data_IF_981968979032
#
_entry.id   IF_981968979032
#
_cell.length_a   1.000
_cell.length_b   1.000
_cell.length_c   1.000
_cell.angle_alpha   90.00
_cell.angle_beta   90.00
_cell.angle_gamma   90.00
#
_symmetry.space_group_name_H-M   'P 1'
#
loop_
_entity.id
_entity.type
_entity.pdbx_description
1 polymer ?
#
# COMPACT_ATOMS: atom_id res chain seq x y z
N UNK A 1 15.09 -12.90 -39.35
CA UNK A 1 15.71 -12.33 -38.53
C UNK A 1 14.97 -11.71 -37.42
N UNK A 2 14.79 -12.73 -36.34
CA UNK A 2 14.28 -11.94 -35.23
C UNK A 2 14.63 -10.72 -34.77
N UNK A 3 13.80 -9.48 -34.44
CA UNK A 3 13.95 -8.66 -33.93
C UNK A 3 14.78 -8.72 -32.42
N UNK A 4 15.74 -8.74 -31.96
CA UNK A 4 15.74 -8.56 -30.67
C UNK A 4 15.21 -7.75 -29.61
N UNK A 5 14.29 -8.63 -29.02
CA UNK A 5 13.57 -7.70 -27.84
C UNK A 5 14.33 -6.39 -27.04
N UNK A 6 14.47 -5.32 -26.77
CA UNK A 6 15.25 -4.54 -26.04
C UNK A 6 15.07 -5.22 -24.61
N UNK A 7 16.23 -4.84 -24.11
CA UNK A 7 16.26 -5.46 -22.22
C UNK A 7 15.39 -4.22 -22.11
N UNK A 8 14.36 -5.21 -20.66
CA UNK A 8 13.97 -4.17 -19.88
C UNK A 8 14.20 -3.40 -19.00
N UNK A 9 13.72 -1.79 -18.52
CA UNK A 9 14.97 -1.07 -17.38
C UNK A 9 13.61 -1.76 -16.38
N UNK A 10 14.71 -2.21 -14.69
CA UNK A 10 14.24 -1.95 -13.53
C UNK A 10 14.41 -1.15 -12.67
N UNK A 11 12.87 -0.77 -12.52
CA UNK A 11 12.98 0.41 -11.07
C UNK A 11 12.52 -0.31 -9.65
N UNK A 12 13.22 0.19 -8.83
CA UNK A 12 12.84 -0.35 -7.72
C UNK A 12 12.68 0.84 -6.41
N UNK A 13 11.77 0.32 -5.53
CA UNK A 13 12.21 1.32 -4.24
C UNK A 13 11.30 0.35 -3.02
N UNK A 14 12.05 0.36 -1.66
CA UNK A 14 11.45 0.52 -0.45
C UNK A 14 10.84 1.10 -0.04
N UNK A 15 9.92 1.12 0.85
CA UNK A 15 9.11 1.94 1.50
C UNK A 15 8.48 1.42 3.20
N UNK A 16 8.32 2.46 4.58
CA UNK A 16 8.14 1.06 5.21
C UNK A 16 7.27 2.67 5.89
N UNK A 17 5.89 2.27 6.84
CA UNK A 17 5.22 2.87 7.50
C UNK A 17 4.51 2.51 8.66
N UNK A 18 3.47 3.28 9.45
CA UNK A 18 2.94 2.62 10.49
C UNK A 18 1.67 3.41 10.36
N UNK A 19 0.14 3.12 10.69
CA UNK A 19 -0.69 3.73 11.18
C UNK A 19 -1.56 3.09 12.25
N UNK A 20 -1.67 3.85 13.44
CA UNK A 20 -2.75 3.80 14.40
C UNK A 20 -4.19 3.27 14.33
N UNK A 21 -4.89 2.45 15.03
CA UNK A 21 -5.95 2.04 14.86
C UNK A 21 -6.22 1.78 17.15
N UNK A 22 -7.23 2.96 16.88
CA UNK A 22 -7.59 2.77 18.50
C UNK A 22 -8.54 1.53 18.83
N UNK A 23 -8.72 0.52 18.69
CA UNK A 23 -8.68 -0.59 19.38
C UNK A 23 -7.94 -1.56 18.99
N UNK A 24 -7.86 -2.77 20.62
CA UNK A 24 -7.36 -3.49 20.81
C UNK A 24 -6.84 -4.20 19.25
N UNK A 25 -5.27 -4.99 19.61
CA UNK A 25 -5.38 -6.15 18.69
C UNK A 25 -5.88 -7.01 18.07
N UNK A 26 -7.33 -7.63 18.47
CA UNK A 26 -8.00 -8.86 18.56
C UNK A 26 -8.69 -8.14 17.70
N UNK A 27 -9.64 -7.00 17.82
CA UNK A 27 -10.30 -6.19 17.05
C UNK A 27 -10.29 -5.94 15.83
N UNK A 28 -9.25 -5.13 15.85
CA UNK A 28 -8.12 -4.45 14.32
C UNK A 28 -7.75 -6.02 13.66
N UNK A 29 -7.71 -6.63 14.44
CA UNK A 29 -7.35 -8.11 13.32
C UNK A 29 -8.58 -9.13 12.73
N UNK A 30 -9.65 -8.47 13.78
CA UNK A 30 -10.96 -9.16 12.63
C UNK A 30 -11.85 -8.30 11.68
N UNK A 31 -11.47 -7.04 12.15
CA UNK A 31 -11.12 -5.86 10.82
C UNK A 31 -10.67 -6.19 9.46
N UNK A 32 -9.11 -6.84 9.41
CA UNK A 32 -8.37 -6.34 8.84
C UNK A 32 -8.87 -8.18 7.93
N UNK A 33 -9.02 -9.12 8.32
CA UNK A 33 -9.45 -10.40 8.15
C UNK A 33 -10.55 -10.28 7.32
N UNK A 34 -11.62 -9.31 7.39
CA UNK A 34 -13.03 -8.66 7.38
C UNK A 34 -12.82 -8.14 5.58
N UNK A 35 -11.30 -8.19 5.07
CA UNK A 35 -10.44 -7.24 3.53
C UNK A 35 -11.52 -7.15 2.64
N UNK A 36 -12.18 -8.56 2.08
CA UNK A 36 -12.90 -8.65 1.38
C UNK A 36 -14.24 -7.29 1.30
N UNK A 37 -14.50 -6.28 1.65
CA UNK A 37 -15.46 -5.31 2.31
C UNK A 37 -15.16 -4.32 1.91
N UNK A 38 -14.23 -4.08 2.79
CA UNK A 38 -13.55 -2.75 3.16
C UNK A 38 -12.64 -2.51 1.90
N UNK A 39 -11.65 -3.30 1.37
CA UNK A 39 -10.61 -2.99 0.61
C UNK A 39 -10.68 -2.16 -0.62
N UNK A 40 -11.73 -2.71 -1.40
CA UNK A 40 -12.30 -2.46 -2.43
C UNK A 40 -12.55 -0.76 -2.27
N UNK A 41 -13.30 -0.28 -0.86
CA UNK A 41 -14.02 0.94 -1.00
C UNK A 41 -12.57 1.97 -0.64
N UNK A 42 -11.74 1.22 0.52
CA UNK A 42 -10.48 1.84 0.59
C UNK A 42 -9.69 2.31 -0.60
N UNK A 43 -9.71 1.48 -1.58
CA UNK A 43 -8.11 1.58 -2.66
C UNK A 43 -8.53 2.99 -3.44
N UNK A 44 -9.62 3.58 -3.52
CA UNK A 44 -9.76 4.59 -4.42
C UNK A 44 -8.43 5.70 -3.93
N UNK A 45 -7.97 6.49 -5.17
CA UNK A 45 -8.05 6.70 -6.46
C UNK A 45 -7.65 5.12 -7.43
N UNK A 46 -7.16 4.61 -6.67
CA UNK A 46 -6.62 3.26 -7.39
C UNK A 46 -7.99 2.21 -7.66
N UNK A 47 -8.29 1.64 -8.45
CA UNK A 47 -9.23 0.47 -8.99
C UNK A 47 -8.85 -0.80 -8.13
N UNK A 48 -9.66 -1.23 -7.51
CA UNK A 48 -9.46 -3.05 -6.66
C UNK A 48 -10.25 -3.78 -7.08
N UNK A 49 -10.19 -4.36 -7.72
CA UNK A 49 -11.13 -5.70 -8.10
C UNK A 49 -10.87 -6.94 -7.29
N UNK A 50 -12.05 -7.98 -7.06
CA UNK A 50 -11.68 -9.14 -6.03
C UNK A 50 -11.06 -10.05 -7.14
N UNK A 51 -10.32 -10.58 -7.01
CA UNK A 51 -9.77 -11.94 -7.83
C UNK A 51 -9.25 -13.17 -6.61
N UNK A 52 -9.88 -14.36 -6.78
CA UNK A 52 -10.08 -15.04 -5.82
C UNK A 52 -10.59 -15.19 -4.45
N UNK A 53 -10.53 -15.92 -3.71
CA UNK A 53 -10.93 -15.26 -2.44
C UNK A 53 -10.33 -14.55 -1.14
N UNK A 54 -8.72 -14.19 -1.54
CA UNK A 54 -8.28 -13.38 -1.09
C UNK A 54 -7.48 -12.48 -1.94
N UNK A 55 -7.69 -12.53 -3.19
CA UNK A 55 -6.55 -11.40 -3.90
C UNK A 55 -7.43 -10.81 -4.21
N UNK A 56 -6.63 -9.27 -5.03
CA UNK A 56 -7.39 -8.41 -5.27
C UNK A 56 -6.55 -7.95 -7.19
N UNK A 57 -7.15 -7.95 -8.27
CA UNK A 57 -5.96 -6.76 -9.48
C UNK A 57 -6.40 -5.51 -8.58
N UNK A 58 -5.23 -4.82 -8.44
CA UNK A 58 -4.79 -3.26 -8.38
C UNK A 58 -4.87 -2.41 -9.96
N UNK A 59 -5.55 -1.45 -10.10
CA UNK A 59 -5.19 -0.33 -11.16
C UNK A 59 -4.77 0.83 -10.54
N UNK A 60 -3.54 0.97 -10.92
CA UNK A 60 -2.62 2.56 -9.65
C UNK A 60 -3.68 3.30 -10.76
N UNK A 61 -3.44 3.78 -11.77
CA UNK A 61 -3.67 4.90 -12.65
C UNK A 61 -2.71 5.10 -13.89
N UNK A 62 -2.86 6.42 -14.49
CA UNK A 62 -1.80 6.39 -15.67
C UNK A 62 -0.58 7.31 -15.14
N UNK A 63 0.32 6.73 -15.60
CA UNK A 63 1.69 7.35 -15.31
C UNK A 63 2.40 7.27 -16.25
N UNK A 64 3.24 8.65 -17.16
CA UNK A 64 4.45 8.42 -17.92
C UNK A 64 5.35 9.75 -17.85
N UNK A 65 6.18 9.47 -18.60
CA UNK A 65 7.12 10.11 -18.82
C UNK A 65 7.49 10.48 -20.41
N UNK A 66 8.34 11.28 -20.68
CA UNK A 66 9.07 11.39 -22.27
C UNK A 66 8.06 11.07 -23.66
N UNK A 67 6.90 11.27 -23.29
CA UNK A 67 5.27 11.02 -24.23
C UNK A 67 5.12 9.46 -24.38
N UNK A 68 5.61 8.71 -23.38
CA UNK A 68 4.91 6.78 -22.83
C UNK A 68 4.54 7.11 -21.43
N UNK A 69 3.35 6.23 -21.95
CA UNK A 69 1.81 6.27 -20.41
C UNK A 69 1.46 4.83 -20.10
N UNK A 70 1.76 4.34 -19.07
CA UNK A 70 1.34 3.03 -18.64
C UNK A 70 0.28 3.58 -17.65
N UNK A 71 -0.46 1.99 -17.59
CA UNK A 71 -1.54 2.20 -16.72
C UNK A 71 -1.14 0.94 -16.01
N UNK A 72 -0.28 0.52 -14.97
CA UNK A 72 -0.37 -0.61 -14.12
C UNK A 72 -1.29 -1.16 -13.42
N UNK A 73 -1.30 -2.58 -13.65
CA UNK A 73 -2.12 -3.29 -13.22
C UNK A 73 -1.09 -4.64 -12.88
N UNK A 74 -1.89 -4.95 -11.36
CA UNK A 74 -1.22 -6.11 -10.70
C UNK A 74 -2.44 -6.51 -9.98
N UNK A 75 -2.16 -8.11 -9.95
CA UNK A 75 -2.79 -9.13 -9.51
C UNK A 75 -1.89 -9.66 -7.75
N UNK A 76 -2.96 -9.50 -6.64
CA UNK A 76 -2.22 -9.66 -5.57
C UNK A 76 -2.92 -10.65 -4.82
N UNK A 77 -2.57 -11.44 -4.22
CA UNK A 77 -2.71 -12.08 -2.75
C UNK A 77 -2.55 -11.44 -1.66
N UNK A 78 -3.29 -11.54 -0.90
CA UNK A 78 -3.58 -11.82 1.21
C UNK A 78 -3.37 -12.64 1.66
N UNK A 79 -2.03 -12.85 1.99
CA UNK A 79 -2.47 -14.39 2.86
C UNK A 79 -3.33 -14.32 4.16
N UNK A 80 -3.96 -15.35 4.17
CA UNK A 80 -4.04 -15.65 5.92
C UNK A 80 -3.37 -15.11 7.38
N UNK A 81 -3.13 -14.20 8.08
CA UNK A 81 -2.33 -14.09 9.08
C UNK A 81 -1.63 -15.16 9.79
N UNK A 82 -0.28 -14.78 10.35
CA UNK A 82 -0.11 -15.86 10.39
C UNK A 82 0.86 -15.28 12.10
N UNK A 83 0.17 -15.52 13.14
CA UNK A 83 0.73 -14.65 14.53
C UNK A 83 0.86 -13.25 14.66
N UNK A 84 -0.29 -12.87 13.91
CA UNK A 84 -0.55 -11.08 13.64
C UNK A 84 0.55 -10.25 12.44
N UNK A 85 0.89 -11.35 11.50
CA UNK A 85 1.72 -10.83 10.39
C UNK A 85 0.84 -11.01 9.14
N UNK A 86 1.05 -10.00 8.29
CA UNK A 86 -0.12 -10.32 7.24
C UNK A 86 1.17 -9.90 6.00
N UNK A 87 0.97 -10.86 4.97
CA UNK A 87 1.88 -10.94 3.88
C UNK A 87 0.60 -10.36 2.54
N UNK A 88 1.73 -9.75 1.73
CA UNK A 88 0.41 -9.57 0.48
C UNK A 88 1.85 -9.68 -0.55
N UNK A 89 1.34 -10.09 -1.75
CA UNK A 89 2.79 -10.45 -2.99
C UNK A 89 1.99 -10.42 -4.15
N UNK A 90 2.39 -9.73 -5.13
CA UNK A 90 1.75 -9.85 -6.85
C UNK A 90 1.91 -11.78 -6.94
N UNK A 91 0.97 -11.81 -8.16
CA UNK A 91 0.70 -13.14 -8.50
C UNK A 91 0.94 -13.06 -9.78
N UNK A 92 1.08 -14.00 -10.73
CA UNK A 92 0.55 -13.80 -12.49
C UNK A 92 -0.53 -14.02 -12.52
N UNK A 93 -1.34 -13.09 -13.41
CA UNK A 93 -2.97 -13.07 -14.01
C UNK A 93 -3.24 -13.27 -14.94
N UNK A 94 -3.10 -14.46 -15.51
CA UNK A 94 -3.44 -14.76 -17.58
C UNK A 94 -4.18 -14.20 -17.89
N UNK A 95 -5.37 -13.69 -17.20
CA UNK A 95 -6.40 -12.15 -17.94
C UNK A 95 -5.68 -11.44 -18.45
N UNK A 96 -4.49 -10.79 -17.75
CA UNK A 96 -4.09 -9.63 -17.83
C UNK A 96 -2.57 -9.62 -19.33
N UNK A 97 -2.66 -9.45 -20.01
CA UNK A 97 -2.19 -9.24 -21.11
C UNK A 97 -1.28 -8.14 -20.61
N UNK A 98 0.00 -8.27 -19.61
CA UNK A 98 1.21 -7.53 -19.25
C UNK A 98 2.00 -7.25 -20.25
N UNK A 99 1.98 -6.61 -21.62
CA UNK A 99 2.54 -6.81 -22.39
C UNK A 99 3.35 -5.42 -22.06
N UNK A 100 4.86 -5.09 -21.92
CA UNK A 100 5.42 -3.88 -21.60
C UNK A 100 5.94 -3.40 -20.82
N UNK A 101 5.24 -4.10 -19.28
CA UNK A 101 5.80 -3.94 -17.69
C UNK A 101 5.73 -5.38 -17.10
N UNK A 102 6.09 -5.60 -16.29
CA UNK A 102 5.76 -6.23 -14.55
C UNK A 102 6.05 -5.68 -13.97
N UNK A 103 5.32 -5.69 -12.71
CA UNK A 103 5.00 -5.45 -11.43
C UNK A 103 5.31 -6.81 -10.24
N UNK A 104 6.25 -6.41 -9.58
CA UNK A 104 6.85 -7.10 -8.77
C UNK A 104 6.24 -6.39 -7.10
N UNK A 105 5.18 -6.92 -6.45
CA UNK A 105 4.88 -6.03 -5.23
C UNK A 105 5.05 -7.19 -3.99
N UNK A 106 5.46 -6.81 -3.02
CA UNK A 106 5.95 -7.56 -1.70
C UNK A 106 5.61 -6.89 -0.58
N UNK A 107 4.78 -6.81 0.37
CA UNK A 107 4.16 -6.46 1.30
C UNK A 107 3.97 -6.83 2.86
N UNK A 108 4.39 -6.58 3.55
CA UNK A 108 4.59 -7.26 5.53
C UNK A 108 3.95 -6.51 6.05
N UNK A 109 3.10 -6.46 6.76
CA UNK A 109 2.28 -5.67 7.70
C UNK A 109 2.73 -6.54 8.96
N UNK A 110 2.76 -6.12 10.14
CA UNK A 110 2.66 -6.44 11.72
C UNK A 110 2.08 -5.92 12.71
N UNK A 111 0.91 -6.36 12.99
CA UNK A 111 -0.14 -5.77 14.11
C UNK A 111 0.79 -5.96 15.79
N UNK A 112 0.84 -4.46 16.43
CA UNK A 112 1.30 -4.19 17.92
C UNK A 112 0.61 -4.11 18.44
N UNK A 113 0.04 -4.31 20.39
CA UNK A 113 -0.35 -3.57 20.91
C UNK A 113 0.18 -2.82 21.83
N UNK A 114 0.04 -1.61 22.25
CA UNK A 114 0.47 -0.20 22.54
C UNK A 114 -0.11 0.10 23.92
N UNK A 115 0.13 0.04 24.91
CA UNK A 115 -0.42 0.78 26.11
C UNK A 115 -0.86 2.49 26.26
N UNK A 116 -1.64 2.48 26.31
CA UNK A 116 -2.04 4.25 26.31
C UNK A 116 -1.53 5.10 27.45
N UNK A 117 -1.28 4.62 28.59
CA UNK A 117 0.52 4.69 29.19
C UNK A 117 1.43 5.94 28.43
N UNK A 118 1.62 5.38 27.03
CA UNK A 118 2.26 6.04 26.21
C UNK A 118 2.24 6.79 24.83
N UNK A 119 0.41 6.48 25.08
CA UNK A 119 -0.32 8.30 24.35
C UNK A 119 0.77 9.35 24.87
N UNK A 120 0.84 10.37 23.87
CA UNK A 120 1.02 11.91 23.64
C UNK A 120 -0.28 12.02 24.44
N UNK A 121 0.22 13.25 24.70
CA UNK A 121 -1.18 14.18 25.85
C UNK A 121 -2.47 14.58 25.58
N UNK A 122 -1.86 15.11 23.84
CA UNK A 122 -2.99 15.50 22.88
C UNK A 122 -3.76 14.71 22.72
N UNK A 123 -3.43 13.01 22.52
CA UNK A 123 -4.40 12.43 21.90
C UNK A 123 -5.59 11.82 23.18
N UNK A 124 -5.02 11.87 24.80
CA UNK A 124 -5.28 11.47 25.17
C UNK A 124 -6.99 12.47 26.20
N UNK A 125 -6.66 13.81 25.18
CA UNK A 125 -7.99 14.65 25.32
C UNK A 125 -9.09 14.22 24.40
N UNK A 126 -8.80 14.14 23.07
CA UNK A 126 -9.55 13.59 22.46
C UNK A 126 -10.05 12.22 22.40
N UNK A 127 -9.67 11.20 22.86
CA UNK A 127 -10.19 9.67 23.76
C UNK A 127 -11.18 10.77 24.98
N UNK A 128 -10.96 11.39 26.12
CA UNK A 128 -11.56 11.86 27.63
C UNK A 128 -12.40 12.44 26.91
N UNK A 129 -12.93 13.23 25.92
CA UNK A 129 -13.84 14.33 25.65
C UNK A 129 -15.32 13.30 25.14
N UNK A 130 -14.78 12.34 23.97
CA UNK A 130 -16.09 11.23 23.89
C UNK A 130 -16.35 10.46 25.09
N UNK A 131 -16.39 10.04 26.34
CA UNK A 131 -16.57 9.73 27.42
C UNK A 131 -17.10 7.78 26.85
N UNK A 132 -16.33 7.27 26.35
CA UNK A 132 -16.54 6.02 25.94
C UNK A 132 -15.37 4.92 26.90
N UNK A 133 -16.42 4.81 27.64
CA UNK A 133 -16.22 4.14 29.24
C UNK A 133 -15.70 2.75 28.49
N UNK A 134 -15.53 2.08 27.43
CA UNK A 134 -15.55 0.59 26.38
C UNK A 134 -14.21 0.77 26.38
N UNK A 135 -13.14 2.02 26.14
CA UNK A 135 -11.63 2.20 25.17
C UNK A 135 -11.19 1.34 25.87
N UNK A 136 -10.28 -0.20 24.84
CA UNK A 136 -8.97 -0.92 25.61
C UNK A 136 -8.31 -0.28 26.10
N UNK A 137 -7.49 -0.30 26.94
CA UNK A 137 -6.53 -0.35 28.04
C UNK A 137 -5.30 -0.42 26.87
N UNK A 138 -4.81 -0.37 25.75
CA UNK A 138 -4.03 -0.81 24.68
C UNK A 138 -4.43 -0.38 23.60
N UNK A 139 -3.91 0.16 22.43
CA UNK A 139 -4.92 0.65 20.96
C UNK A 139 -3.63 -0.30 20.15
N UNK A 140 -3.68 -0.37 18.90
CA UNK A 140 -3.04 -0.87 18.09
C UNK A 140 -2.26 0.28 17.26
N UNK A 141 -0.78 -0.36 16.63
CA UNK A 141 -0.32 0.07 15.41
C UNK A 141 0.07 -1.11 14.84
N UNK A 142 -0.14 -0.75 14.01
CA UNK A 142 0.29 -1.12 12.33
C UNK A 142 1.37 -0.35 11.86
N UNK A 143 2.48 -2.18 11.70
CA UNK A 143 3.34 -1.35 11.27
C UNK A 143 3.60 -2.42 9.91
N UNK A 144 4.50 -1.45 8.67
CA UNK A 144 4.33 -2.22 6.93
C UNK A 144 5.46 -1.91 6.50
N UNK A 145 6.12 -2.74 5.63
CA UNK A 145 7.00 -2.73 4.75
C UNK A 145 6.42 -3.14 3.46
N UNK A 146 7.37 -2.85 2.05
CA UNK A 146 6.27 -2.37 0.83
C UNK A 146 8.27 -2.26 -0.03
N UNK A 147 8.12 -3.61 -0.67
CA UNK A 147 9.19 -4.09 -1.83
C UNK A 147 8.21 -3.63 -2.96
N UNK A 148 8.79 -2.73 -4.18
CA UNK A 148 8.60 -3.02 -5.35
C UNK A 148 9.59 -2.69 -5.97
N UNK A 149 9.30 -3.48 -7.23
CA UNK A 149 10.14 -3.42 -8.59
C UNK A 149 9.13 -3.66 -9.21
N UNK A 150 9.57 -2.47 -10.51
CA UNK A 150 8.40 -2.59 -12.09
C UNK A 150 9.80 -2.54 -12.97
N UNK A 151 9.19 -3.60 -13.81
CA UNK A 151 10.47 -3.87 -14.98
C UNK A 151 9.52 -3.07 -16.10
N UNK A 152 10.54 -2.21 -17.24
CA UNK A 152 9.68 -1.91 -18.27
C UNK A 152 9.87 -2.19 -19.65
N UNK A 153 9.60 -2.68 -20.87
CA UNK A 153 10.33 -2.38 -21.72
C UNK A 153 9.51 -1.48 -22.54
N UNK A 154 9.98 -0.22 -22.64
CA UNK A 154 9.83 0.67 -23.49
C UNK A 154 10.17 0.30 -25.06
N UNK A 155 9.07 1.75 -25.68
CA UNK A 155 9.62 1.46 -26.98
C UNK A 155 10.68 2.16 -27.62
N UNK A 156 11.35 1.55 -28.67
CA UNK A 156 12.93 2.02 -29.27
C UNK A 156 13.06 3.46 -29.21
N UNK A 157 12.20 4.00 -28.94
CA UNK A 157 12.64 5.62 -29.50
C UNK A 157 13.33 6.23 -28.03
N UNK A 158 12.36 5.49 -26.51
CA UNK A 158 12.97 5.82 -25.42
C UNK A 158 14.59 5.83 -25.17
N UNK A 159 14.87 3.89 -25.57
CA UNK A 159 16.23 3.64 -25.68
C UNK A 159 17.14 4.14 -26.14
N UNK A 160 16.90 5.88 -27.10
CA UNK A 160 17.78 6.61 -27.63
C UNK A 160 18.19 7.52 -26.76
N UNK A 161 17.49 7.86 -25.24
CA UNK A 161 17.61 8.57 -24.26
C UNK A 161 18.68 8.09 -23.26
N UNK A 162 19.82 9.20 -22.79
CA UNK A 162 20.56 8.28 -21.66
C UNK A 162 20.10 7.99 -20.34
N UNK A 163 21.11 6.44 -20.52
CA UNK A 163 20.54 5.12 -19.76
C UNK A 163 19.84 6.08 -17.99
N UNK A 164 21.14 6.88 -17.88
CA UNK A 164 20.95 7.08 -16.48
C UNK A 164 19.18 7.91 -16.39
N UNK A 165 18.88 9.02 -17.73
CA UNK A 165 18.17 9.69 -17.53
C UNK A 165 16.88 9.15 -17.24
N UNK A 166 16.93 7.79 -18.15
CA UNK A 166 15.42 6.91 -17.87
C UNK A 166 15.60 6.32 -16.85
N UNK A 167 16.09 5.83 -15.78
CA UNK A 167 16.61 5.34 -14.82
C UNK A 167 16.22 6.62 -13.49
N UNK A 168 16.93 7.45 -13.19
CA UNK A 168 16.36 8.65 -12.78
C UNK A 168 15.13 8.81 -12.34
N UNK A 169 14.36 8.88 -14.22
CA UNK A 169 13.32 9.40 -13.78
C UNK A 169 12.12 8.49 -13.45
N UNK A 170 12.52 7.17 -13.98
CA UNK A 170 11.86 5.73 -13.77
C UNK A 170 11.81 5.62 -12.05
N UNK A 171 12.76 5.55 -11.46
CA UNK A 171 12.75 5.66 -9.73
C UNK A 171 11.93 6.44 -9.28
N UNK A 172 12.20 8.20 -9.52
CA UNK A 172 11.76 9.00 -9.51
C UNK A 172 10.46 8.92 -8.97
N UNK A 173 9.30 8.75 -10.10
CA UNK A 173 8.32 8.78 -10.54
C UNK A 173 7.69 6.80 -10.03
N UNK A 174 8.10 6.18 -9.55
CA UNK A 174 7.50 5.39 -8.89
C UNK A 174 7.91 5.56 -7.18
N UNK A 175 9.06 6.14 -6.91
CA UNK A 175 8.78 7.11 -5.77
C UNK A 175 7.70 8.08 -5.41
N UNK A 176 7.01 8.72 -6.25
CA UNK A 176 6.21 9.54 -6.07
C UNK A 176 4.81 9.13 -5.83
N UNK A 177 4.59 7.96 -6.55
CA UNK A 177 3.56 7.38 -6.99
C UNK A 177 3.34 6.42 -5.11
N UNK A 178 4.07 5.79 -4.79
CA UNK A 178 4.15 5.51 -3.94
C UNK A 178 3.86 6.51 -2.54
N UNK A 179 4.45 7.46 -2.41
CA UNK A 179 3.83 8.39 -1.62
C UNK A 179 2.67 9.15 -1.69
N UNK A 180 1.95 9.17 -2.92
CA UNK A 180 0.77 9.53 -3.36
C UNK A 180 -0.20 8.19 -2.75
N UNK A 181 -0.22 6.98 -2.67
CA UNK A 181 -0.99 6.17 -2.88
C UNK A 181 -0.97 5.76 -1.60
N UNK A 182 -0.09 4.87 -0.75
CA UNK A 182 -0.08 4.65 0.06
C UNK A 182 -0.62 5.75 1.66
N UNK A 183 -0.22 6.72 1.68
CA UNK A 183 -1.02 7.46 2.70
C UNK A 183 -2.16 7.71 2.36
N UNK A 184 -2.83 7.89 1.24
CA UNK A 184 -4.37 7.71 1.08
C UNK A 184 -5.02 6.38 1.70
N UNK A 185 -4.29 5.28 1.07
CA UNK A 185 -4.58 4.06 1.83
C UNK A 185 -4.85 3.78 3.02
N UNK A 186 -4.04 4.22 3.41
CA UNK A 186 -3.92 4.28 5.27
C UNK A 186 -4.92 5.04 5.87
N UNK A 187 -4.90 6.24 4.86
CA UNK A 187 -6.10 6.86 6.02
C UNK A 187 -7.29 6.87 5.68
N UNK A 188 -7.74 6.17 4.30
CA UNK A 188 -8.80 5.49 4.11
C UNK A 188 -9.22 4.35 4.79
N UNK A 189 -8.49 2.95 5.25
CA UNK A 189 -8.37 1.95 6.24
C UNK A 189 -8.65 2.86 7.44
N UNK A 190 -8.22 3.45 7.88
CA UNK A 190 -8.22 4.24 9.11
C UNK A 190 -9.42 4.96 9.41
N UNK A 191 -10.07 5.85 8.79
CA UNK A 191 -11.43 6.32 8.61
C UNK A 191 -12.35 5.30 8.54
N UNK A 192 -12.17 4.54 7.60
CA UNK A 192 -13.32 3.30 7.63
C UNK A 192 -13.74 2.44 8.59
N UNK A 193 -12.34 1.90 9.55
CA UNK A 193 -12.50 1.62 10.45
C UNK A 193 -13.24 1.95 12.23
N UNK A 194 -12.70 3.65 12.14
CA UNK A 194 -12.81 4.41 13.07
C UNK A 194 -14.20 4.34 13.16
N UNK A 195 -14.70 4.13 11.28
CA UNK A 195 -16.15 5.28 11.22
C UNK A 195 -16.91 3.70 11.79
N UNK A 196 -16.87 2.86 11.50
CA UNK A 196 -17.45 1.40 11.66
C UNK A 196 -17.51 1.09 13.07
N UNK A 197 -17.01 1.52 14.04
CA UNK A 197 -16.61 1.15 15.52
C UNK A 197 -17.18 2.15 15.97
N UNK A 198 -17.21 3.55 15.55
CA UNK A 198 -17.52 4.87 15.78
C UNK A 198 -16.91 5.18 17.34
N UNK A 199 -15.75 5.04 16.51
CA UNK A 199 -14.20 6.01 17.45
C UNK A 199 -13.77 6.98 16.86
N UNK A 200 -13.02 7.60 17.82
CA UNK A 200 -12.32 9.10 17.55
C UNK A 200 -11.26 8.53 16.31
N UNK A 201 -11.07 9.73 15.07
CA UNK A 201 -10.36 9.65 14.11
C UNK A 201 -8.78 9.69 14.90
N UNK A 202 -8.11 8.96 14.49
CA UNK A 202 -6.29 9.30 14.81
C UNK A 202 -5.95 10.69 14.11
N UNK A 203 -5.00 11.33 14.77
CA UNK A 203 -4.16 12.75 14.18
C UNK A 203 -4.10 12.24 13.25
N UNK A 204 -3.28 13.38 11.83
CA UNK A 204 -2.58 12.73 10.94
C UNK A 204 -0.68 12.36 11.09
N UNK A 205 -0.17 12.25 12.40
CA UNK A 205 0.98 12.10 13.38
C UNK A 205 0.69 10.54 13.17
N UNK A 206 0.03 10.13 13.58
CA UNK A 206 -0.53 8.53 14.08
C UNK A 206 -0.13 7.86 12.83
N UNK A 207 0.31 8.48 11.69
CA UNK A 207 0.30 7.98 10.37
C UNK A 207 1.64 8.26 9.32
N UNK A 208 2.78 7.17 9.08
CA UNK A 208 3.97 7.87 8.08
C UNK A 208 4.25 6.78 7.13
N UNK A 209 4.53 7.29 6.26
CA UNK A 209 5.28 6.40 5.24
C UNK A 209 6.72 7.46 4.69
N UNK A 210 7.31 6.16 4.83
CA UNK A 210 9.10 7.01 4.79
C UNK A 210 9.69 5.72 3.31
N UNK A 211 10.31 6.29 2.66
CA UNK A 211 11.42 5.78 1.47
C UNK A 211 12.72 4.82 2.69
N UNK A 212 12.44 3.49 2.57
CA UNK A 212 14.35 3.16 3.00
C UNK A 212 14.93 3.11 1.98
N UNK A 213 15.03 2.69 0.59
CA UNK A 213 15.12 2.77 -0.09
C UNK A 213 15.20 3.08 -1.73
N UNK A 214 15.81 4.14 -2.63
CA UNK A 214 15.71 4.31 -3.81
C UNK A 214 16.79 4.07 -4.56
#
# INVERSE_FOLDING_TARGET
MATEKPQPFAFSTQFRGSVDMYGEPKRVTEYLNDHQGWFVRCALPMKAEPFGDNGYTLIIGRYGAFGYEVEPQMSVILEPPHSGRYAMYSVHNPDFNHEGYEVNYHSQMEIVGIELTEMDESISEVWQQKSIDYLSKEFTRINWQLDLQVKVRFPKFIYKLPHNLIQKTGDNLLIQIIKQVSPRLSFKIQKDFHTRFDLPLPPKSSRSCEVVKS
#
